data_IF_919846594587
#
_entry.id   IF_919846594587
#
_cell.length_a   1.000
_cell.length_b   1.000
_cell.length_c   1.000
_cell.angle_alpha   90.00
_cell.angle_beta   90.00
_cell.angle_gamma   90.00
#
_symmetry.space_group_name_H-M   'P 1'
#
loop_
_entity.id
_entity.type
_entity.pdbx_description
1 polymer ?
#
# COMPACT_ATOMS: atom_id res chain seq x y z
N UNK A 1 -2.62 18.35 -16.21
CA UNK A 1 -1.59 17.56 -15.91
C UNK A 1 -2.59 16.91 -14.49
N UNK A 2 -3.80 16.84 -14.70
CA UNK A 2 -4.05 16.37 -13.01
C UNK A 2 -5.19 14.98 -13.52
N UNK A 3 -5.17 14.82 -14.82
CA UNK A 3 -5.61 12.83 -15.45
C UNK A 3 -4.73 11.81 -14.79
N UNK A 4 -3.21 11.96 -15.43
CA UNK A 4 -2.06 11.06 -15.32
C UNK A 4 -1.91 10.53 -13.61
N UNK A 5 -2.14 11.73 -12.49
CA UNK A 5 -2.13 11.78 -11.15
C UNK A 5 -3.13 11.21 -10.64
N UNK A 6 -4.44 10.55 -11.25
CA UNK A 6 -5.21 10.24 -10.53
C UNK A 6 -5.23 8.75 -10.83
N UNK A 7 -4.93 8.29 -12.24
CA UNK A 7 -4.92 7.00 -12.76
C UNK A 7 -3.28 6.49 -12.13
N UNK A 8 -2.91 7.07 -11.71
CA UNK A 8 -1.50 6.24 -10.78
C UNK A 8 -1.52 6.07 -9.57
N UNK A 9 -2.21 6.96 -9.34
CA UNK A 9 -2.96 6.96 -7.44
C UNK A 9 -3.61 5.89 -7.71
N UNK A 10 -4.75 5.32 -8.16
CA UNK A 10 -5.20 4.13 -8.44
C UNK A 10 -5.15 2.22 -8.78
N UNK A 11 -3.45 3.01 -9.25
CA UNK A 11 -2.79 1.67 -9.65
C UNK A 11 -2.30 1.56 -8.42
N UNK A 12 -1.75 2.61 -7.60
CA UNK A 12 -0.79 2.16 -6.66
C UNK A 12 -2.24 1.62 -5.36
N UNK A 13 -3.05 1.92 -5.00
CA UNK A 13 -4.43 1.24 -4.46
C UNK A 13 -4.56 0.37 -4.79
N UNK A 14 -4.58 -0.17 -6.38
CA UNK A 14 -4.69 -1.74 -6.58
C UNK A 14 -3.75 -2.69 -6.41
N UNK A 15 -2.48 -1.94 -6.40
CA UNK A 15 -0.92 -3.00 -5.94
C UNK A 15 -1.18 -3.34 -4.61
N UNK A 16 -1.26 -2.05 -3.65
CA UNK A 16 -1.35 -2.33 -2.37
C UNK A 16 -2.13 -3.61 -1.62
N UNK A 17 -3.19 -3.51 -2.42
CA UNK A 17 -4.31 -4.11 -1.74
C UNK A 17 -3.89 -5.76 -2.48
N UNK A 18 -3.61 -6.13 -3.60
CA UNK A 18 -3.08 -7.40 -4.21
C UNK A 18 -1.97 -8.11 -3.38
N UNK A 19 -1.29 -6.56 -2.92
CA UNK A 19 0.54 -7.51 -2.19
C UNK A 19 -0.28 -7.44 -0.57
N UNK A 20 -1.53 -6.90 -0.21
CA UNK A 20 -1.96 -7.71 0.92
C UNK A 20 -2.88 -8.84 1.21
N UNK A 21 -3.21 -8.95 -0.21
CA UNK A 21 -3.84 -10.47 -0.47
C UNK A 21 -2.97 -11.66 -0.84
N UNK A 22 -1.96 -11.34 -1.24
CA UNK A 22 -1.18 -12.11 -1.54
C UNK A 22 -0.48 -12.52 -0.22
N UNK A 23 -0.06 -11.70 0.50
CA UNK A 23 0.30 -11.96 2.20
C UNK A 23 -0.80 -12.41 3.29
N UNK A 24 -2.56 -13.21 2.10
CA UNK A 24 -2.66 -13.61 3.07
C UNK A 24 -4.02 -12.78 4.22
N UNK A 25 -3.99 -11.79 3.72
CA UNK A 25 -4.82 -10.39 4.46
C UNK A 25 -6.37 -10.69 3.33
N UNK A 26 -7.11 -11.07 3.75
CA UNK A 26 -8.59 -11.24 3.68
C UNK A 26 -9.33 -10.42 2.94
N UNK A 27 -9.93 -10.47 1.62
CA UNK A 27 -10.73 -9.04 1.21
C UNK A 27 -10.02 -7.65 1.57
N UNK A 28 -9.02 -7.18 1.37
CA UNK A 28 -8.57 -5.64 1.68
C UNK A 28 -8.78 -5.07 0.96
N UNK A 29 -9.70 -3.63 1.37
CA UNK A 29 -10.24 -2.65 0.71
C UNK A 29 -9.61 -1.33 1.19
N UNK A 30 -9.67 -0.02 0.63
CA UNK A 30 -9.17 0.98 0.73
C UNK A 30 -9.77 1.22 2.75
N UNK A 31 -10.73 1.29 3.15
CA UNK A 31 -11.24 1.28 4.52
C UNK A 31 -10.34 0.35 5.75
N UNK A 32 -9.66 -0.74 4.77
CA UNK A 32 -9.26 -1.66 6.20
C UNK A 32 -8.19 -0.99 6.78
N UNK A 33 -8.70 -1.35 8.25
CA UNK A 33 -7.67 -0.73 9.19
C UNK A 33 -6.74 -1.79 9.16
N UNK A 34 -5.33 -1.61 9.33
CA UNK A 34 -4.01 -2.19 9.27
C UNK A 34 -3.86 -3.27 10.71
N UNK A 35 -4.72 -2.23 12.12
CA UNK A 35 -4.30 -2.72 13.12
C UNK A 35 -5.23 -4.02 13.58
N UNK A 36 -6.30 -3.83 12.82
CA UNK A 36 -7.29 -4.90 12.80
C UNK A 36 -7.02 -6.38 11.97
N UNK A 37 -5.90 -6.17 11.11
CA UNK A 37 -5.13 -7.28 10.45
C UNK A 37 -3.71 -7.84 11.28
N UNK A 38 -3.37 -9.66 10.76
CA UNK A 38 -2.61 -9.93 11.26
C UNK A 38 -1.12 -9.21 10.96
N UNK A 39 -0.39 -9.01 11.78
CA UNK A 39 0.24 -7.67 11.79
C UNK A 39 2.02 -8.48 10.89
N UNK A 40 1.94 -9.66 11.09
CA UNK A 40 2.95 -10.41 10.19
C UNK A 40 2.22 -10.72 8.65
N UNK A 41 1.52 -10.65 8.33
CA UNK A 41 0.97 -10.63 7.20
C UNK A 41 1.32 -8.96 6.28
N UNK A 42 0.86 -8.12 7.03
CA UNK A 42 0.75 -6.32 6.58
C UNK A 42 2.24 -6.22 6.51
N UNK A 43 3.39 -6.67 7.81
CA UNK A 43 4.49 -6.57 6.96
C UNK A 43 5.17 -7.05 6.40
N UNK A 44 5.24 -8.51 5.92
CA UNK A 44 5.30 -8.91 4.79
C UNK A 44 4.85 -8.61 3.49
N UNK A 45 3.54 -7.91 3.34
CA UNK A 45 3.51 -6.93 2.26
C UNK A 45 3.81 -6.02 1.85
N UNK A 46 3.82 -5.08 2.92
CA UNK A 46 5.33 -4.02 3.16
C UNK A 46 6.62 -4.35 2.49
N UNK A 47 7.02 -5.13 3.37
CA UNK A 47 8.14 -5.27 2.62
C UNK A 47 8.45 -5.82 1.19
N UNK A 48 7.54 -6.65 0.61
CA UNK A 48 6.91 -6.79 -0.82
C UNK A 48 7.15 -5.50 -1.68
N UNK A 49 6.42 -4.65 -1.15
CA UNK A 49 5.92 -3.49 -1.98
C UNK A 49 7.45 -2.37 -2.02
N UNK A 50 8.48 -2.53 -0.66
CA UNK A 50 9.12 -1.87 -0.28
C UNK A 50 10.06 -2.44 -1.45
N UNK A 51 10.24 -3.59 -1.42
CA UNK A 51 11.49 -4.36 -2.64
C UNK A 51 10.84 -3.97 -3.73
N UNK A 52 10.20 -4.40 -4.35
CA UNK A 52 9.58 -3.84 -5.58
C UNK A 52 10.04 -2.74 -6.35
N UNK A 53 9.25 -1.88 -5.29
CA UNK A 53 9.31 -0.14 -5.93
C UNK A 53 10.59 0.29 -5.21
N UNK A 54 11.75 -0.41 -4.79
CA UNK A 54 13.02 0.40 -3.99
C UNK A 54 12.79 1.53 -2.94
N UNK A 55 11.76 1.19 -1.86
CA UNK A 55 11.39 2.82 -1.63
C UNK A 55 11.13 2.52 -0.06
N UNK A 56 11.78 3.17 1.09
CA UNK A 56 10.99 2.45 2.51
C UNK A 56 9.52 3.22 2.87
N UNK A 57 8.66 2.33 3.48
CA UNK A 57 7.33 2.84 3.89
C UNK A 57 6.98 2.51 5.33
N UNK A 58 6.59 3.43 6.04
CA UNK A 58 6.28 3.86 7.00
C UNK A 58 5.91 2.59 7.87
N UNK A 59 5.46 1.93 9.19
CA UNK A 59 4.77 0.65 9.63
C UNK A 59 3.11 1.79 10.51
N UNK A 60 3.57 2.87 10.62
CA UNK A 60 2.30 3.67 11.25
C UNK A 60 0.61 3.82 10.74
N UNK A 61 0.94 3.30 9.31
CA UNK A 61 -0.38 3.85 8.75
C UNK A 61 -2.00 2.78 8.78
N UNK A 62 -2.77 3.57 9.21
CA UNK A 62 -4.10 3.11 10.15
C UNK A 62 -4.75 2.33 9.08
N UNK A 63 -4.32 2.92 7.32
CA UNK A 63 -5.30 2.46 6.56
C UNK A 63 -4.96 1.99 5.47
N UNK A 64 -4.99 1.08 4.47
CA UNK A 64 -4.98 0.65 2.95
C UNK A 64 -4.85 2.01 2.49
N UNK A 65 -6.06 3.03 2.18
CA UNK A 65 -6.02 4.09 1.64
C UNK A 65 -4.58 4.72 1.85
N UNK A 66 -4.23 4.91 3.18
CA UNK A 66 -2.94 5.92 3.73
C UNK A 66 -1.74 5.10 2.91
N UNK A 67 -1.44 3.55 3.19
CA UNK A 67 -0.61 3.25 2.41
C UNK A 67 -0.37 3.30 1.23
N UNK A 68 -1.25 3.40 0.63
CA UNK A 68 -1.54 3.40 -1.25
C UNK A 68 -0.88 5.06 -1.00
N UNK A 69 -1.18 6.14 -0.34
CA UNK A 69 -0.99 7.35 -0.39
C UNK A 69 0.76 7.83 0.30
N UNK A 70 0.98 6.65 1.36
CA UNK A 70 2.40 6.58 1.73
C UNK A 70 3.19 6.49 0.35
N UNK A 71 3.05 5.13 -0.33
CA UNK A 71 3.59 4.27 -1.53
C UNK A 71 3.89 5.46 -2.85
N UNK A 72 2.74 6.11 -3.04
CA UNK A 72 2.34 6.91 -3.69
C UNK A 72 3.74 8.57 -3.39
N UNK A 73 3.57 8.95 -2.85
CA UNK A 73 4.41 10.01 -1.94
C UNK A 73 5.72 9.40 -1.86
N UNK A 74 6.38 8.04 -1.36
CA UNK A 74 7.76 7.90 -1.97
C UNK A 74 7.88 7.50 -3.24
N UNK A 75 6.87 6.92 -4.10
CA UNK A 75 7.55 7.51 -5.69
C UNK A 75 7.57 8.50 -6.04
N UNK A 76 6.96 9.73 -5.46
CA UNK A 76 6.74 11.14 -6.23
C UNK A 76 8.10 11.81 -6.05
N UNK A 77 9.11 11.37 -5.51
CA UNK A 77 10.05 12.16 -4.76
C UNK A 77 11.46 11.82 -5.24
N UNK A 78 11.64 11.73 -6.46
CA UNK A 78 12.88 11.57 -6.88
C UNK A 78 12.68 11.71 -8.66
#
# INVERSE_FOLDING_TARGET
>A
MHIATRWLRMEFERQVIDYLQDAGVVDPWLGTLLAHQDRDKCEFALMGLEARYGVHLRRDYQTVAELAAGLCKAMDLR
#
